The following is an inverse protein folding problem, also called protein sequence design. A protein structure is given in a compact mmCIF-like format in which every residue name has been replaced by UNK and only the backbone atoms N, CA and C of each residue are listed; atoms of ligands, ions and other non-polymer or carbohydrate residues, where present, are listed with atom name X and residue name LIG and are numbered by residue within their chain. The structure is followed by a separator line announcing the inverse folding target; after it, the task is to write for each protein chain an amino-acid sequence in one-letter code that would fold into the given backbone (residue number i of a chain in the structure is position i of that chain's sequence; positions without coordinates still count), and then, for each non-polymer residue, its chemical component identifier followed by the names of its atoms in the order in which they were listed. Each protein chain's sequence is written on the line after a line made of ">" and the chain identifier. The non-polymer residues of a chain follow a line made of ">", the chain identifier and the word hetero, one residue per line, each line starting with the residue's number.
data_IF_898806837960
#
_entry.id   IF_898806837960
#
_cell.length_a   1.000
_cell.length_b   1.000
_cell.length_c   1.000
_cell.angle_alpha   90.00
_cell.angle_beta   90.00
_cell.angle_gamma   90.00
#
_symmetry.space_group_name_H-M   'P 1'
#
loop_
_entity.id
_entity.type
_entity.pdbx_description
1 polymer ?
#
# COMPACT_ATOMS: atom_id res chain seq x y z
N UNK A 1 -50.39 33.30 -52.05
CA UNK A 1 -50.13 32.42 -50.85
C UNK A 1 -49.20 31.06 -51.25
N UNK A 2 -48.42 30.87 -51.53
CA UNK A 2 -47.44 29.51 -52.30
C UNK A 2 -46.13 29.60 -51.54
N UNK A 3 -46.13 30.12 -50.32
CA UNK A 3 -44.03 30.15 -50.02
C UNK A 3 -43.79 29.58 -48.36
N UNK A 4 -45.18 29.13 -47.78
CA UNK A 4 -44.85 28.81 -46.87
C UNK A 4 -44.96 27.09 -46.33
N UNK A 5 -45.44 26.27 -47.21
CA UNK A 5 -45.41 25.26 -47.31
C UNK A 5 -43.72 24.42 -47.87
N UNK A 6 -43.17 25.22 -48.28
CA UNK A 6 -41.68 24.81 -49.10
C UNK A 6 -41.05 24.33 -47.54
N UNK A 7 -41.30 25.55 -46.61
CA UNK A 7 -40.52 25.44 -44.90
C UNK A 7 -40.64 24.72 -44.75
N UNK A 8 -41.71 24.20 -44.41
CA UNK A 8 -42.04 23.30 -43.21
C UNK A 8 -41.20 21.69 -43.06
N UNK A 9 -40.76 21.01 -44.66
CA UNK A 9 -40.30 20.10 -44.69
C UNK A 9 -38.70 20.18 -44.61
N UNK A 10 -38.23 21.19 -45.17
CA UNK A 10 -36.88 22.08 -44.92
C UNK A 10 -36.70 22.46 -43.54
N UNK A 11 -37.35 22.78 -42.84
CA UNK A 11 -37.85 23.24 -41.22
C UNK A 11 -37.87 22.19 -40.52
N UNK A 12 -38.80 21.34 -40.33
CA UNK A 12 -38.42 19.90 -40.08
C UNK A 12 -37.02 19.29 -40.03
N UNK A 13 -36.77 19.03 -41.02
CA UNK A 13 -35.75 18.24 -41.52
C UNK A 13 -34.27 19.29 -40.53
N UNK A 14 -33.95 20.95 -40.69
CA UNK A 14 -33.04 21.28 -40.03
C UNK A 14 -33.70 21.02 -38.29
N UNK A 15 -35.04 20.97 -38.06
CA UNK A 15 -35.03 21.40 -36.60
C UNK A 15 -34.71 19.39 -36.09
N UNK A 16 -35.12 18.40 -36.74
CA UNK A 16 -34.50 17.35 -35.88
C UNK A 16 -32.82 17.11 -36.27
N UNK A 17 -31.98 18.09 -37.60
CA UNK A 17 -30.39 17.88 -36.77
C UNK A 17 -30.19 18.81 -36.33
N UNK A 18 -31.43 19.66 -35.60
CA UNK A 18 -30.44 20.60 -34.46
C UNK A 18 -30.89 20.40 -33.06
N UNK A 19 -31.95 19.52 -33.10
CA UNK A 19 -32.42 18.56 -31.82
C UNK A 19 -31.29 17.58 -31.46
N UNK A 20 -30.87 17.08 -32.58
CA UNK A 20 -29.64 15.68 -32.28
C UNK A 20 -28.39 16.06 -32.37
N UNK A 21 -27.72 17.11 -32.47
CA UNK A 21 -26.70 17.97 -32.37
C UNK A 21 -26.63 18.55 -31.30
N UNK A 22 -28.10 18.73 -30.31
CA UNK A 22 -28.24 19.39 -29.60
C UNK A 22 -28.04 18.54 -27.80
N UNK A 23 -28.32 17.00 -28.50
CA UNK A 23 -28.22 15.86 -27.66
C UNK A 23 -27.18 15.25 -27.76
N UNK A 24 -26.41 15.42 -28.98
CA UNK A 24 -24.97 15.12 -28.87
C UNK A 24 -23.89 15.68 -28.13
N UNK A 25 -24.34 17.34 -28.00
CA UNK A 25 -23.64 17.85 -27.41
C UNK A 25 -23.36 17.94 -26.15
N UNK A 26 -24.83 17.68 -25.48
CA UNK A 26 -25.38 17.66 -24.34
C UNK A 26 -24.28 15.93 -23.45
N UNK A 27 -24.50 14.93 -24.57
CA UNK A 27 -24.46 13.89 -24.38
C UNK A 27 -22.38 14.02 -24.34
N UNK A 28 -22.04 14.89 -25.05
CA UNK A 28 -20.56 15.13 -25.32
C UNK A 28 -20.12 15.90 -24.25
N UNK A 29 -21.15 16.66 -24.00
CA UNK A 29 -20.62 17.63 -22.10
C UNK A 29 -20.83 16.97 -20.88
N UNK A 30 -21.62 15.41 -20.82
CA UNK A 30 -22.32 15.27 -20.08
C UNK A 30 -20.83 13.98 -19.60
N UNK A 31 -20.70 13.41 -21.32
CA UNK A 31 -19.44 12.44 -21.11
C UNK A 31 -18.17 13.32 -20.79
N UNK A 32 -17.60 14.42 -20.84
CA UNK A 32 -16.78 15.27 -20.49
C UNK A 32 -16.42 15.61 -19.09
N UNK A 33 -17.99 15.76 -18.64
CA UNK A 33 -18.02 15.93 -17.29
C UNK A 33 -18.00 14.91 -15.93
N UNK A 34 -18.58 13.48 -16.80
CA UNK A 34 -18.68 12.32 -16.25
C UNK A 34 -16.45 11.87 -16.25
N UNK A 35 -15.89 12.28 -17.31
CA UNK A 35 -14.48 12.02 -17.05
C UNK A 35 -13.55 13.30 -16.51
N UNK A 36 -14.23 14.25 -15.68
CA UNK A 36 -13.54 15.19 -15.82
C UNK A 36 -13.98 14.92 -14.18
N UNK A 37 -15.58 14.53 -13.96
CA UNK A 37 -15.62 13.58 -12.36
C UNK A 37 -15.14 12.38 -12.46
N UNK A 38 -14.78 11.77 -13.07
CA UNK A 38 -14.28 10.43 -13.01
C UNK A 38 -12.95 10.46 -12.96
N UNK A 39 -12.03 11.93 -12.96
CA UNK A 39 -10.57 11.90 -12.67
C UNK A 39 -10.51 12.87 -10.91
N UNK A 40 -11.77 13.84 -10.42
CA UNK A 40 -11.43 14.40 -9.05
C UNK A 40 -11.95 13.84 -7.80
N UNK A 41 -12.87 12.44 -8.43
CA UNK A 41 -13.56 11.94 -7.63
C UNK A 41 -12.55 10.75 -7.47
N UNK A 42 -11.89 10.53 -7.84
CA UNK A 42 -10.34 9.29 -7.94
C UNK A 42 -9.12 9.73 -7.43
N UNK A 43 -8.99 10.85 -7.42
CA UNK A 43 -7.95 11.51 -7.03
C UNK A 43 -7.77 12.04 -5.59
N UNK A 44 -9.09 12.29 -4.86
CA UNK A 44 -8.61 12.99 -3.74
C UNK A 44 -8.93 11.77 -2.84
N UNK A 45 -9.33 10.87 -3.01
CA UNK A 45 -9.94 9.85 -2.42
C UNK A 45 -8.89 8.40 -2.64
N UNK A 46 -7.96 8.06 -3.49
CA UNK A 46 -7.84 6.87 -3.76
C UNK A 46 -5.63 7.31 -3.55
N UNK A 47 -5.51 8.71 -3.82
CA UNK A 47 -4.32 8.81 -4.20
C UNK A 47 -3.69 8.82 -2.21
N UNK A 48 -4.24 9.27 -1.30
CA UNK A 48 -3.84 9.07 0.10
C UNK A 48 -3.51 7.82 0.61
N UNK A 49 -5.01 6.93 0.54
CA UNK A 49 -4.83 5.53 1.21
C UNK A 49 -3.80 4.99 0.14
N UNK A 50 -3.58 4.67 -1.25
CA UNK A 50 -2.68 4.25 -1.77
C UNK A 50 -1.02 4.82 -1.40
N UNK A 51 -0.88 6.16 -1.05
CA UNK A 51 0.56 6.45 -0.25
C UNK A 51 0.51 6.00 0.54
N UNK A 52 0.18 5.75 1.73
CA UNK A 52 -0.02 5.54 3.05
C UNK A 52 0.25 3.70 2.95
N UNK A 53 -0.71 2.72 2.25
CA UNK A 53 -0.39 1.45 2.03
C UNK A 53 0.81 0.67 1.52
N UNK A 54 1.57 2.45 0.45
CA UNK A 54 2.76 2.17 -0.23
C UNK A 54 3.94 2.62 0.98
N UNK A 55 4.07 3.11 1.84
CA UNK A 55 4.77 3.68 2.61
C UNK A 55 5.22 2.43 3.60
N UNK A 56 3.85 1.69 4.34
CA UNK A 56 3.83 0.76 4.86
C UNK A 56 4.35 -0.74 4.51
N UNK A 57 4.30 -0.84 3.07
CA UNK A 57 5.05 -1.87 2.31
C UNK A 57 6.56 -1.76 2.22
N UNK A 58 6.68 -0.26 1.42
CA UNK A 58 7.59 -0.44 1.75
C UNK A 58 9.00 -0.50 2.61
N UNK A 59 8.59 0.35 4.03
CA UNK A 59 8.73 -0.24 4.93
C UNK A 59 9.30 -1.44 5.50
N UNK A 60 7.90 -2.74 5.54
CA UNK A 60 8.03 -3.97 5.85
C UNK A 60 9.20 -4.64 4.39
N UNK A 61 9.23 -4.36 3.31
CA UNK A 61 10.11 -4.77 2.02
C UNK A 61 11.27 -3.99 2.94
N UNK A 62 11.90 -2.89 3.26
CA UNK A 62 13.24 -2.65 3.40
C UNK A 62 13.73 -3.66 4.86
N UNK A 63 12.69 -3.89 5.56
CA UNK A 63 13.06 -4.61 7.06
C UNK A 63 13.29 -6.24 6.87
N UNK A 64 12.88 -6.71 5.70
CA UNK A 64 12.87 -7.80 5.03
C UNK A 64 14.65 -7.97 4.47
N UNK A 65 14.70 -6.90 3.11
CA UNK A 65 16.11 -6.90 3.04
C UNK A 65 17.45 -6.59 4.13
N UNK A 66 17.07 -5.53 4.99
CA UNK A 66 17.87 -5.73 5.92
C UNK A 66 18.31 -7.07 7.03
N UNK A 67 17.32 -7.90 7.11
CA UNK A 67 17.18 -9.31 7.89
C UNK A 67 18.13 -10.12 6.69
N UNK A 68 17.92 -10.00 5.62
CA UNK A 68 18.50 -10.96 4.54
C UNK A 68 20.30 -10.22 4.36
N UNK A 69 20.56 -9.19 4.79
CA UNK A 69 22.08 -8.72 4.76
C UNK A 69 22.56 -9.17 5.93
N UNK A 70 21.74 -9.33 7.32
CA UNK A 70 22.13 -9.23 8.28
C UNK A 70 22.67 -11.12 8.49
N UNK A 71 21.97 -11.42 7.80
CA UNK A 71 22.27 -12.90 7.59
C UNK A 71 23.36 -13.47 6.68
N UNK A 72 23.50 -12.91 5.54
CA UNK A 72 24.37 -12.52 4.95
C UNK A 72 26.21 -12.14 5.62
N UNK A 73 25.82 -11.34 6.51
CA UNK A 73 27.35 -10.83 7.25
C UNK A 73 27.26 -11.76 8.35
N UNK A 74 26.15 -12.49 8.96
CA UNK A 74 26.46 -13.54 9.65
C UNK A 74 27.10 -14.46 9.82
N UNK A 75 27.02 -15.53 8.31
CA UNK A 75 27.75 -16.33 7.38
C UNK A 75 29.20 -16.23 6.97
N UNK A 76 29.33 -14.58 6.53
CA UNK A 76 30.17 -14.29 5.98
C UNK A 76 31.76 -14.15 7.10
N UNK A 77 30.94 -14.14 8.50
CA UNK A 77 31.25 -13.97 9.80
C UNK A 77 31.75 -15.27 10.60
N UNK A 78 31.10 -15.87 10.12
CA UNK A 78 30.80 -17.46 11.05
C UNK A 78 31.57 -18.53 10.04
N UNK A 79 31.94 -17.84 8.42
CA UNK A 79 32.37 -19.14 7.36
C UNK A 79 33.54 -18.27 7.13
N UNK A 80 35.34 -18.09 7.15
CA UNK A 80 36.18 -17.87 6.55
C UNK A 80 35.75 -17.32 5.18
N UNK A 81 35.98 -16.12 4.91
CA UNK A 81 35.50 -15.97 3.69
C UNK A 81 36.57 -14.27 3.15
N UNK A 82 37.13 -14.20 1.67
CA UNK A 82 37.61 -13.06 1.15
C UNK A 82 37.04 -12.35 1.65
N UNK A 83 35.69 -12.16 1.27
CA UNK A 83 34.17 -11.09 1.61
C UNK A 83 34.97 -10.30 3.21
N UNK A 84 34.48 -8.66 3.20
CA UNK A 84 34.00 -8.37 4.08
C UNK A 84 32.53 -8.16 4.66
N UNK A 85 32.67 -8.70 6.01
CA UNK A 85 30.86 -8.25 6.26
C UNK A 85 30.89 -7.40 6.65
N UNK A 86 31.33 -5.91 6.47
CA UNK A 86 31.15 -4.72 7.05
C UNK A 86 30.00 -3.89 5.92
N UNK A 87 30.28 -3.89 5.40
CA UNK A 87 29.64 -3.47 3.82
C UNK A 87 28.03 -3.85 4.27
N UNK A 88 27.90 -5.13 4.16
CA UNK A 88 26.50 -5.84 4.51
C UNK A 88 25.97 -5.39 6.07
N UNK A 89 26.70 -5.15 7.09
CA UNK A 89 25.98 -4.49 8.24
C UNK A 89 25.90 -3.13 7.97
N UNK A 90 26.60 -2.49 7.50
CA UNK A 90 26.26 -0.89 6.65
C UNK A 90 25.41 -0.72 6.21
N UNK A 91 24.82 -1.51 5.05
CA UNK A 91 23.32 -2.20 3.92
C UNK A 91 22.52 -1.79 4.79
N UNK A 92 22.75 -3.19 5.89
CA UNK A 92 21.49 -3.63 6.35
C UNK A 92 21.22 -2.43 7.90
N UNK A 93 21.96 -2.01 8.32
CA UNK A 93 21.48 -0.47 9.46
C UNK A 93 21.40 0.24 8.28
N UNK A 94 21.51 0.82 7.20
CA UNK A 94 20.85 1.92 6.17
C UNK A 94 19.29 1.53 6.03
N UNK A 95 19.30 0.71 5.32
CA UNK A 95 17.73 -0.78 5.17
C UNK A 95 16.45 -0.53 6.86
N UNK A 96 17.52 -0.45 7.89
CA UNK A 96 16.76 -0.35 9.50
C UNK A 96 15.90 1.03 9.60
N UNK A 97 17.14 1.80 9.22
CA UNK A 97 17.09 3.55 9.38
C UNK A 97 15.56 3.87 8.07
N UNK A 98 15.63 3.68 6.88
CA UNK A 98 14.74 3.90 6.23
C UNK A 98 13.38 3.76 6.09
N UNK A 99 13.30 2.18 6.39
CA UNK A 99 12.30 1.51 7.13
C UNK A 99 11.30 2.04 8.13
N UNK A 100 12.12 2.43 9.14
CA UNK A 100 12.15 3.39 10.28
C UNK A 100 11.42 4.96 9.67
N UNK A 101 11.91 5.58 8.51
CA UNK A 101 11.42 6.48 8.11
C UNK A 101 10.04 6.86 7.49
N UNK A 102 10.25 5.28 6.61
CA UNK A 102 9.09 5.06 5.85
C UNK A 102 7.57 4.64 6.86
N UNK A 103 8.03 4.12 7.51
CA UNK A 103 6.74 3.88 8.97
C UNK A 103 6.16 5.14 9.54
N UNK A 104 7.47 5.92 9.95
CA UNK A 104 6.81 7.27 10.53
C UNK A 104 6.13 7.96 10.05
N UNK A 105 6.50 8.03 8.64
CA UNK A 105 5.66 8.60 7.48
C UNK A 105 4.06 8.25 7.56
N UNK A 106 4.34 6.84 7.37
CA UNK A 106 2.81 6.33 7.59
C UNK A 106 1.75 6.76 9.24
N UNK A 107 2.75 6.43 10.21
CA UNK A 107 2.34 6.62 11.43
C UNK A 107 1.86 8.26 11.89
N UNK A 108 2.60 9.21 11.08
CA UNK A 108 2.26 10.49 11.20
C UNK A 108 0.89 11.19 10.05
N UNK A 109 0.32 9.99 9.62
CA UNK A 109 -1.04 10.45 9.02
C UNK A 109 -2.20 10.53 9.86
N UNK A 110 -2.89 11.44 9.59
CA UNK A 110 -4.43 11.82 10.20
C UNK A 110 -5.29 10.25 9.59
N UNK A 111 -5.52 9.41 10.77
CA UNK A 111 -6.54 8.47 10.99
C UNK A 111 -7.60 8.69 11.34
N UNK A 112 -8.82 8.31 10.91
CA UNK A 112 -10.33 8.43 11.47
C UNK A 112 -9.82 7.23 13.00
N UNK A 113 -10.84 7.93 13.57
CA UNK A 113 -11.09 7.29 15.13
C UNK A 113 -11.28 6.00 15.39
N UNK A 114 -11.88 5.15 14.33
CA UNK A 114 -12.41 3.19 14.40
C UNK A 114 -10.44 3.41 13.73
N UNK A 115 -9.50 3.54 13.00
CA UNK A 115 -8.68 2.98 12.53
C UNK A 115 -7.35 3.33 13.34
N UNK A 116 -7.27 4.80 14.33
CA UNK A 116 -6.61 4.78 15.03
C UNK A 116 -6.37 3.59 16.44
N UNK A 117 -6.79 2.96 16.70
CA UNK A 117 -6.90 1.83 17.59
C UNK A 117 -5.70 0.67 16.87
N UNK A 118 -5.96 0.61 15.41
CA UNK A 118 -4.90 -0.98 14.75
C UNK A 118 -3.99 -0.19 14.32
N UNK A 119 -3.64 1.53 13.77
CA UNK A 119 -2.57 2.00 13.87
C UNK A 119 -1.79 2.02 15.51
N UNK A 120 -2.09 2.05 16.22
CA UNK A 120 -1.27 2.66 17.56
C UNK A 120 -0.68 0.83 18.06
N UNK A 121 -1.69 -0.32 17.57
CA UNK A 121 -1.39 -1.93 17.73
C UNK A 121 -0.15 -1.97 16.57
N UNK A 122 -0.32 -1.32 15.57
CA UNK A 122 0.58 -1.67 14.30
C UNK A 122 2.15 -0.82 14.56
N UNK A 123 1.57 0.42 15.04
CA UNK A 123 2.83 1.05 15.71
C UNK A 123 3.87 0.49 16.76
N UNK A 124 3.32 0.02 18.14
CA UNK A 124 3.73 -1.06 18.76
C UNK A 124 4.41 -2.27 18.74
N UNK A 125 3.87 -2.95 17.79
CA UNK A 125 4.34 -4.21 17.53
C UNK A 125 5.43 -3.71 16.29
N UNK A 126 5.64 -2.61 15.78
CA UNK A 126 7.07 -1.90 14.64
C UNK A 126 8.02 -2.10 15.60
N UNK A 127 7.89 -1.12 16.24
CA UNK A 127 8.56 -0.59 17.54
C UNK A 127 9.22 -2.20 17.96
N UNK A 128 8.40 -3.24 19.10
CA UNK A 128 8.61 -4.34 19.47
C UNK A 128 9.98 -5.00 17.81
N UNK A 129 9.14 -4.83 16.78
CA UNK A 129 10.40 -5.61 16.28
C UNK A 129 11.67 -5.05 15.61
N UNK A 130 11.19 -3.85 15.38
CA UNK A 130 12.87 -3.24 14.83
C UNK A 130 13.61 -3.22 16.33
N UNK A 131 12.67 -2.02 17.10
CA UNK A 131 13.95 -1.52 18.08
C UNK A 131 14.14 -2.45 19.47
N UNK A 132 13.03 -3.98 19.54
CA UNK A 132 13.58 -4.48 20.83
C UNK A 132 14.43 -5.97 20.44
N UNK A 133 13.94 -6.35 18.78
CA UNK A 133 14.78 -7.67 18.55
C UNK A 133 15.72 -7.05 16.99
N UNK A 134 15.46 -6.66 16.01
CA UNK A 134 16.34 -6.02 15.15
C UNK A 134 17.50 -5.32 15.51
N UNK A 135 17.73 -4.57 16.30
CA UNK A 135 18.63 -3.73 16.90
C UNK A 135 19.16 -4.79 17.65
N UNK A 136 19.17 -5.39 18.73
CA UNK A 136 19.96 -6.03 19.19
C UNK A 136 20.69 -7.15 18.10
N UNK A 137 19.72 -7.43 17.48
CA UNK A 137 20.53 -8.92 16.50
C UNK A 137 21.56 -7.66 15.83
N UNK A 138 21.21 -6.35 15.57
CA UNK A 138 22.09 -5.53 14.84
C UNK A 138 23.91 -5.17 15.73
N UNK A 139 23.63 -5.78 16.77
CA UNK A 139 24.77 -5.71 18.22
C UNK A 139 25.37 -6.20 18.07
N UNK A 140 24.65 -7.16 18.11
CA UNK A 140 25.33 -8.72 18.11
C UNK A 140 26.06 -9.20 17.16
N UNK A 141 25.43 -8.31 15.79
CA UNK A 141 26.02 -8.80 14.61
C UNK A 141 27.82 -7.78 14.37
N UNK A 142 27.48 -6.58 15.09
CA UNK A 142 28.91 -5.52 15.24
C UNK A 142 29.88 -6.71 16.42
N UNK A 143 29.80 -6.60 17.20
CA UNK A 143 30.13 -7.43 18.52
C UNK A 143 30.82 -8.87 17.81
N UNK A 144 30.23 -9.34 16.20
CA UNK A 144 30.68 -10.77 16.22
C UNK A 144 30.44 -11.76 16.86
N UNK A 145 29.11 -11.69 17.58
CA UNK A 145 28.72 -12.80 18.46
C UNK A 145 27.47 -13.48 17.38
N UNK A 146 28.45 -14.07 17.02
CA UNK A 146 27.09 -14.87 15.73
C UNK A 146 26.14 -15.84 16.33
N UNK A 147 26.78 -16.60 17.97
CA UNK A 147 25.99 -17.11 18.89
C UNK A 147 24.61 -16.26 19.40
N UNK A 148 24.66 -14.84 19.75
CA UNK A 148 23.42 -13.93 20.21
C UNK A 148 23.25 -13.61 19.21
N UNK A 149 23.36 -13.65 17.66
CA UNK A 149 23.05 -13.41 16.90
C UNK A 149 21.52 -14.36 16.47
N UNK A 150 21.87 -15.53 16.63
CA UNK A 150 21.30 -17.03 15.74
C UNK A 150 20.09 -17.10 17.26
N UNK A 151 20.89 -16.80 18.28
CA UNK A 151 19.74 -17.12 19.58
C UNK A 151 18.39 -16.39 19.67
N UNK A 152 18.75 -15.45 19.05
CA UNK A 152 17.31 -13.98 19.03
C UNK A 152 16.39 -14.46 17.94
N UNK A 153 16.41 -15.58 16.89
CA UNK A 153 15.92 -15.59 15.45
C UNK A 153 14.92 -15.84 15.84
N UNK A 154 14.37 -16.48 16.58
CA UNK A 154 13.00 -17.34 16.93
C UNK A 154 12.19 -16.48 17.70
N UNK A 155 12.87 -15.14 18.49
CA UNK A 155 12.17 -14.13 18.83
C UNK A 155 11.95 -12.81 17.34
N UNK A 156 12.51 -12.61 16.98
CA UNK A 156 12.69 -12.01 15.61
C UNK A 156 11.70 -12.42 14.53
N UNK A 157 11.87 -13.48 14.76
CA UNK A 157 10.56 -14.45 13.97
C UNK A 157 9.15 -13.77 14.21
N UNK A 158 8.91 -14.09 15.28
CA UNK A 158 7.37 -13.75 16.63
C UNK A 158 6.90 -12.51 16.04
N UNK A 159 8.39 -11.82 16.25
CA UNK A 159 7.96 -10.10 16.26
C UNK A 159 7.43 -9.78 15.04
N UNK A 160 8.11 -10.50 14.17
CA UNK A 160 7.47 -10.19 12.74
C UNK A 160 6.36 -10.66 12.67
N UNK A 161 5.74 -12.06 12.90
CA UNK A 161 4.66 -12.31 12.76
C UNK A 161 3.45 -11.65 13.08
N UNK A 162 3.77 -10.85 14.12
CA UNK A 162 2.70 -9.83 14.96
C UNK A 162 2.53 -8.90 14.64
N UNK A 163 3.98 -8.18 13.80
CA UNK A 163 3.84 -7.10 12.59
C UNK A 163 3.26 -7.32 11.38
N UNK A 164 3.10 -8.09 10.94
CA UNK A 164 2.49 -9.06 9.69
C UNK A 164 0.69 -8.95 10.29
N UNK A 165 0.45 -9.80 11.03
CA UNK A 165 -1.49 -9.89 12.04
C UNK A 165 -1.78 -8.65 11.94
N UNK A 166 -0.68 -7.37 12.68
CA UNK A 166 -1.20 -6.47 12.88
C UNK A 166 -1.64 -5.51 11.47
N UNK A 167 -0.34 -5.41 10.70
CA UNK A 167 -0.29 -4.87 9.19
C UNK A 167 -1.87 -4.97 8.84
N UNK A 168 -2.23 -6.68 8.23
CA UNK A 168 -3.30 -7.51 7.76
C UNK A 168 -4.61 -6.98 8.20
N UNK A 169 -4.46 -6.80 9.73
CA UNK A 169 -5.83 -5.89 10.44
C UNK A 169 -6.10 -5.27 9.95
N UNK A 170 -5.00 -4.00 10.21
CA UNK A 170 -5.63 -2.72 9.32
C UNK A 170 -5.87 -2.50 8.10
N UNK A 171 -5.39 -3.22 7.12
CA UNK A 171 -5.97 -3.37 5.58
C UNK A 171 -7.26 -3.87 5.57
N UNK A 172 -7.25 -4.48 6.23
CA UNK A 172 -8.65 -5.57 6.34
C UNK A 172 -9.84 -4.56 6.46
N UNK A 173 -9.56 -3.67 7.58
CA UNK A 173 -10.54 -3.15 7.68
C UNK A 173 -11.42 -2.19 6.63
N UNK A 174 -12.68 -2.12 6.29
CA UNK A 174 -13.13 -1.54 5.07
C UNK A 174 -13.16 -0.31 5.17
N UNK A 175 -12.24 0.42 4.36
CA UNK A 175 -11.34 1.76 4.02
C UNK A 175 -12.99 1.92 3.14
N UNK A 176 -14.03 2.94 3.66
CA UNK A 176 -15.18 3.35 3.24
C UNK A 176 -15.64 2.35 2.45
N UNK A 177 -17.10 1.55 2.83
CA UNK A 177 -18.20 1.27 1.83
C UNK A 177 -18.25 0.42 0.75
N UNK A 178 -17.46 0.57 -0.09
CA UNK A 178 -17.19 -0.26 -1.46
C UNK A 178 -16.70 -1.35 -1.73
N UNK A 179 -15.86 -1.71 -1.20
CA UNK A 179 -15.00 -3.14 -0.98
C UNK A 179 -15.99 -4.05 -0.47
N UNK A 180 -16.61 -3.79 0.37
CA UNK A 180 -17.43 -4.81 1.53
C UNK A 180 -18.51 -6.04 0.16
N UNK A 181 -18.51 -5.75 -0.93
CA UNK A 181 -19.07 -6.33 -1.61
C UNK A 181 -18.49 -7.49 -2.85
N UNK A 182 -16.76 -6.94 -3.19
CA UNK A 182 -16.60 -7.46 -3.92
C UNK A 182 -15.17 -8.75 -3.10
N UNK A 183 -15.59 -7.99 -1.80
CA UNK A 183 -14.58 -9.18 -1.18
C UNK A 183 -15.37 -10.44 -0.72
N UNK A 184 -16.76 -10.31 -0.09
CA UNK A 184 -17.01 -11.42 0.03
C UNK A 184 -17.32 -12.48 -1.28
N UNK A 185 -17.47 -11.94 -2.33
CA UNK A 185 -17.97 -12.74 -4.01
C UNK A 185 -15.92 -13.65 -3.49
N UNK A 186 -14.88 -13.23 -3.42
CA UNK A 186 -13.67 -13.68 -3.51
C UNK A 186 -13.30 -14.33 -2.66
N UNK A 187 -13.68 -14.14 -0.97
CA UNK A 187 -14.27 -15.30 0.07
C UNK A 187 -14.71 -16.59 -0.03
N UNK A 188 -15.78 -16.45 -0.79
CA UNK A 188 -17.05 -17.84 -0.98
C UNK A 188 -16.15 -18.73 -2.04
N UNK A 189 -15.55 -18.16 -2.98
CA UNK A 189 -14.91 -18.72 -4.44
C UNK A 189 -13.43 -20.00 -3.62
N UNK A 190 -12.92 -19.13 -2.64
CA UNK A 190 -11.55 -19.94 -2.26
C UNK A 190 -12.14 -21.28 -0.90
N UNK A 191 -13.22 -20.91 -0.51
CA UNK A 191 -13.59 -21.75 0.49
C UNK A 191 -14.57 -23.09 -0.14
N UNK A 192 -14.74 -22.74 -1.44
CA UNK A 192 -15.77 -23.96 -2.49
C UNK A 192 -15.01 -24.55 -3.24
N UNK A 193 -14.18 -24.14 -4.01
CA UNK A 193 -13.18 -24.81 -5.10
C UNK A 193 -11.69 -24.90 -4.98
N UNK A 194 -11.28 -24.93 -3.55
CA UNK A 194 -9.56 -25.68 -3.31
C UNK A 194 -9.71 -26.95 -2.54
N UNK A 195 -9.58 -27.94 -3.79
CA UNK A 195 -8.77 -29.10 -3.41
C UNK A 195 -7.80 -29.60 -3.96
#
# INVERSE_FOLDING_TARGET
>A
MKWINNLSVKASWTLVLLAFSGLVVVIGALGLFANHFGREAFTSLHERDMAQISNLDSAYSQLLRARIQMNRAAELIRTPSFDRPDPLIEEAQRLLDEASENFSQFAANDFEADQQALVDQLVSTFQSFVNNNLNLQMMMLEERDISGFFSGESRVDESSQHFVESAEAFLVLPHSGVTICLYALSRFHRYFFGA
#
